data_IF_608687530418
#
_entry.id   IF_608687530418
#
_cell.length_a   1.000
_cell.length_b   1.000
_cell.length_c   1.000
_cell.angle_alpha   90.00
_cell.angle_beta   90.00
_cell.angle_gamma   90.00
#
_symmetry.space_group_name_H-M   'P 1'
#
loop_
_entity.id
_entity.type
_entity.pdbx_description
1 polymer ?
#
# COMPACT_ATOMS: atom_id res chain seq x y z
N UNK A 1 6.86 27.38 -9.79
CA UNK A 1 5.95 26.38 -8.62
C UNK A 1 6.60 26.00 -8.64
N UNK A 2 6.67 25.06 -7.07
CA UNK A 2 7.18 24.52 -6.00
C UNK A 2 7.01 22.96 -6.93
N UNK A 3 7.38 22.32 -7.25
CA UNK A 3 7.41 21.03 -7.30
C UNK A 3 7.76 20.32 -6.40
N UNK A 4 7.48 18.72 -6.26
CA UNK A 4 8.02 17.90 -5.14
C UNK A 4 8.64 16.72 -6.04
N UNK A 5 9.62 16.08 -5.43
CA UNK A 5 10.65 14.44 -5.40
C UNK A 5 10.35 13.77 -4.56
N UNK A 6 10.64 12.48 -4.98
CA UNK A 6 10.80 11.51 -3.70
C UNK A 6 12.42 11.62 -3.26
N UNK A 7 12.92 11.65 -2.19
CA UNK A 7 14.33 12.10 -1.59
C UNK A 7 14.78 10.56 -0.88
N UNK A 8 14.16 10.02 -0.78
CA UNK A 8 14.29 8.68 0.25
C UNK A 8 12.70 7.46 -0.16
N UNK A 9 13.24 6.40 -0.39
CA UNK A 9 12.17 5.28 -0.36
C UNK A 9 12.56 4.21 0.72
N UNK A 10 12.42 3.90 1.51
CA UNK A 10 12.20 2.72 2.37
C UNK A 10 11.24 1.47 2.86
N UNK A 11 11.45 0.31 3.01
CA UNK A 11 10.46 -0.83 3.48
C UNK A 11 11.13 -1.58 4.58
N UNK A 12 10.06 -2.06 5.13
CA UNK A 12 10.46 -2.95 6.70
C UNK A 12 9.72 -4.11 6.67
N UNK A 13 9.93 -5.85 6.84
CA UNK A 13 8.74 -6.13 7.28
C UNK A 13 9.28 -7.30 8.76
N UNK A 14 8.51 -7.73 9.39
CA UNK A 14 9.25 -8.41 10.55
C UNK A 14 9.69 -9.76 9.89
N UNK A 15 10.54 -10.14 11.41
CA UNK A 15 11.28 -10.84 11.00
C UNK A 15 11.00 -12.72 10.74
N UNK A 16 9.57 -13.10 10.92
CA UNK A 16 9.31 -14.27 10.93
C UNK A 16 8.47 -14.45 9.53
N UNK A 17 9.04 -15.23 8.83
CA UNK A 17 8.56 -15.81 7.80
C UNK A 17 7.81 -17.17 7.75
N UNK A 18 6.71 -17.26 7.19
CA UNK A 18 5.95 -18.18 7.21
C UNK A 18 5.67 -18.29 5.60
N UNK A 19 6.35 -20.07 5.49
CA UNK A 19 6.10 -21.13 3.95
C UNK A 19 4.90 -21.55 3.72
N UNK A 20 4.42 -21.59 2.72
CA UNK A 20 3.54 -22.22 2.27
C UNK A 20 2.83 -23.71 3.00
N UNK A 21 4.07 -24.11 3.12
CA UNK A 21 4.09 -25.32 3.97
C UNK A 21 3.86 -25.56 5.45
N UNK A 22 4.44 -24.54 5.96
CA UNK A 22 3.55 -24.26 7.63
C UNK A 22 2.58 -23.73 7.47
N UNK A 23 1.90 -23.27 6.65
CA UNK A 23 0.31 -22.99 6.64
C UNK A 23 -0.39 -24.73 6.84
N UNK A 24 0.53 -25.53 5.56
CA UNK A 24 -0.97 -26.82 5.73
C UNK A 24 -0.31 -27.76 6.79
N UNK A 25 0.54 -27.02 8.12
CA UNK A 25 0.41 -28.36 9.05
C UNK A 25 -0.90 -27.54 10.09
N UNK A 26 -1.51 -25.77 9.76
CA UNK A 26 -2.37 -25.38 10.08
C UNK A 26 -3.98 -25.26 9.91
N UNK A 27 -3.88 -25.74 8.80
CA UNK A 27 -5.05 -25.87 7.67
C UNK A 27 -5.15 -27.01 6.18
N UNK A 28 -6.22 -27.38 5.70
CA UNK A 28 -6.31 -28.45 4.81
C UNK A 28 -5.85 -27.16 3.33
N UNK A 29 -4.52 -26.99 3.10
CA UNK A 29 -4.14 -26.00 2.09
C UNK A 29 -2.51 -26.93 1.77
N UNK A 30 -1.88 -26.73 0.20
CA UNK A 30 -0.85 -27.23 -0.09
C UNK A 30 -0.02 -25.82 -0.45
N UNK A 31 1.33 -25.90 -0.72
CA UNK A 31 1.83 -25.00 -1.32
C UNK A 31 1.69 -25.27 -2.96
N UNK A 32 1.61 -26.09 -3.49
CA UNK A 32 1.31 -26.43 -5.39
C UNK A 32 -0.37 -25.47 -5.30
N UNK A 33 -1.05 -25.75 -4.22
CA UNK A 33 -2.41 -24.93 -4.49
C UNK A 33 -2.36 -23.57 -4.12
N UNK A 34 -1.82 -23.16 -3.22
CA UNK A 34 -1.51 -21.46 -3.32
C UNK A 34 -0.64 -20.77 -4.12
N UNK A 35 0.48 -21.37 -4.70
CA UNK A 35 1.21 -21.21 -5.74
C UNK A 35 0.75 -21.02 -6.98
N UNK A 36 -0.25 -21.90 -7.04
CA UNK A 36 -0.65 -21.67 -8.44
C UNK A 36 -1.77 -21.17 -8.82
N UNK A 37 -2.16 -20.79 -7.68
CA UNK A 37 -3.93 -19.81 -7.34
C UNK A 37 -3.38 -18.07 -7.30
N UNK A 38 -2.12 -17.97 -6.73
CA UNK A 38 -2.05 -17.08 -6.81
C UNK A 38 -0.67 -16.01 -6.75
N UNK A 39 0.37 -17.51 -6.68
CA UNK A 39 1.81 -16.86 -7.02
C UNK A 39 2.45 -16.75 -5.62
N UNK A 40 1.90 -16.88 -4.32
CA UNK A 40 2.61 -16.73 -2.99
C UNK A 40 3.23 -17.97 -3.05
N UNK A 41 4.71 -17.78 -2.18
CA UNK A 41 5.37 -18.90 -1.76
C UNK A 41 5.82 -18.56 -0.53
N UNK A 42 5.40 -17.97 0.32
CA UNK A 42 5.77 -17.25 1.67
C UNK A 42 5.14 -15.57 1.61
N UNK A 43 5.32 -15.84 3.30
CA UNK A 43 4.63 -14.16 3.51
C UNK A 43 5.57 -14.16 5.06
N UNK A 44 5.72 -13.00 5.45
CA UNK A 44 6.85 -12.14 6.58
C UNK A 44 4.69 -11.63 7.48
N UNK A 45 4.99 -12.56 9.12
CA UNK A 45 4.25 -12.56 9.82
C UNK A 45 4.49 -11.57 10.93
N UNK A 46 4.01 -10.64 11.57
CA UNK A 46 4.38 -9.86 12.83
C UNK A 46 3.22 -10.90 13.93
N UNK A 47 4.87 -11.00 15.30
CA UNK A 47 4.34 -11.76 16.45
C UNK A 47 4.33 -10.83 17.40
N UNK A 48 5.56 -9.40 17.51
CA UNK A 48 5.58 -8.82 18.57
C UNK A 48 5.20 -7.30 18.38
N UNK A 49 5.35 -6.94 16.93
CA UNK A 49 5.67 -5.46 16.30
C UNK A 49 4.07 -5.03 16.28
N UNK A 50 3.56 -3.99 15.98
CA UNK A 50 2.33 -3.94 15.91
C UNK A 50 2.69 -2.97 14.49
N UNK A 51 1.48 -2.34 13.72
CA UNK A 51 1.29 -1.73 12.32
C UNK A 51 2.21 -0.42 12.55
N UNK A 52 2.24 0.50 13.98
CA UNK A 52 3.20 1.52 14.02
C UNK A 52 4.39 1.37 14.37
N UNK A 53 5.21 0.11 14.69
CA UNK A 53 6.31 -0.47 15.02
C UNK A 53 6.96 -0.41 13.60
N UNK A 54 6.54 -1.36 12.84
CA UNK A 54 7.03 -1.55 11.11
C UNK A 54 6.77 -0.28 10.26
N UNK A 55 5.75 1.01 10.46
CA UNK A 55 6.05 2.19 10.02
C UNK A 55 7.22 3.18 10.74
N UNK A 56 7.18 3.00 11.93
CA UNK A 56 8.48 4.06 12.59
C UNK A 56 9.65 3.06 11.91
N UNK A 57 9.98 2.25 11.75
CA UNK A 57 10.79 1.48 11.28
C UNK A 57 11.23 1.94 9.46
N UNK A 58 10.14 2.21 9.33
CA UNK A 58 10.66 3.05 7.65
C UNK A 58 10.54 4.29 8.13
N UNK A 59 9.85 5.14 9.19
CA UNK A 59 10.51 6.62 9.10
C UNK A 59 11.80 6.61 9.83
N UNK A 60 12.24 5.82 10.39
CA UNK A 60 14.08 5.74 10.78
C UNK A 60 14.49 6.07 9.91
N UNK A 61 14.23 5.12 8.51
CA UNK A 61 15.20 4.63 7.56
C UNK A 61 15.04 6.00 6.58
N UNK A 62 13.92 6.26 6.07
CA UNK A 62 13.71 7.32 5.83
C UNK A 62 14.54 8.81 6.30
N UNK A 63 14.56 9.05 7.20
CA UNK A 63 15.21 10.17 7.63
C UNK A 63 16.61 9.60 7.77
N UNK A 64 16.89 8.83 8.00
CA UNK A 64 18.40 8.69 7.99
C UNK A 64 19.05 8.68 6.19
N UNK A 65 18.69 7.57 5.37
CA UNK A 65 18.57 7.94 4.06
C UNK A 65 18.54 9.13 3.35
N UNK A 66 17.67 10.06 3.66
CA UNK A 66 17.43 11.56 3.24
C UNK A 66 18.27 12.61 3.79
N UNK A 67 19.22 12.03 5.04
CA UNK A 67 19.98 12.53 6.45
C UNK A 67 19.09 14.17 6.64
N UNK A 68 17.69 13.95 7.14
CA UNK A 68 16.57 14.81 7.42
C UNK A 68 16.84 14.51 9.60
N UNK A 69 16.45 15.50 10.18
CA UNK A 69 16.01 15.28 11.17
C UNK A 69 14.39 15.34 11.45
N UNK A 70 13.35 14.33 12.53
CA UNK A 70 12.49 14.31 12.43
C UNK A 70 11.50 15.66 12.75
N UNK A 71 12.25 16.55 13.52
CA UNK A 71 11.62 18.26 13.33
C UNK A 71 11.85 18.91 12.16
N UNK A 72 12.41 18.33 10.99
CA UNK A 72 12.00 19.35 9.55
C UNK A 72 10.94 18.42 9.02
N UNK A 73 10.25 17.40 9.49
CA UNK A 73 8.92 17.15 8.50
C UNK A 73 7.60 17.95 9.37
N UNK A 74 6.69 18.21 8.44
CA UNK A 74 5.72 19.04 8.75
C UNK A 74 4.51 18.05 8.20
N UNK A 75 4.49 17.00 7.86
CA UNK A 75 3.27 16.20 7.89
C UNK A 75 3.70 14.66 7.37
N UNK A 76 3.06 13.96 8.42
CA UNK A 76 3.01 12.39 8.16
C UNK A 76 1.66 11.94 7.73
N UNK A 77 1.69 11.01 6.86
CA UNK A 77 0.55 10.45 6.77
C UNK A 77 0.40 8.98 6.55
N UNK A 78 0.17 8.19 7.49
CA UNK A 78 0.18 6.62 6.99
C UNK A 78 -1.41 5.86 6.74
N UNK A 79 -1.03 5.05 5.58
CA UNK A 79 -2.34 4.56 4.92
C UNK A 79 -2.17 3.28 5.77
N UNK A 80 -3.06 2.78 6.42
CA UNK A 80 -3.02 1.49 7.13
C UNK A 80 -5.34 1.34 7.33
N UNK A 81 -5.42 -0.24 7.01
CA UNK A 81 -6.65 -0.69 7.83
C UNK A 81 -6.43 -1.41 9.03
N UNK A 82 -5.18 -1.50 9.45
CA UNK A 82 -4.96 -2.19 10.53
C UNK A 82 -4.29 -1.43 11.59
N UNK A 83 -4.92 -0.48 11.97
CA UNK A 83 -4.07 0.12 13.15
C UNK A 83 -4.04 -0.10 14.20
N UNK A 84 -3.30 0.69 14.78
CA UNK A 84 -2.54 0.26 16.50
C UNK A 84 -4.04 0.36 17.35
N UNK A 85 -4.75 1.54 17.27
CA UNK A 85 -5.74 2.13 17.87
C UNK A 85 -6.72 2.91 16.55
N UNK A 86 -8.20 3.17 17.50
CA UNK A 86 -8.80 3.82 16.55
C UNK A 86 -8.69 5.54 16.96
N UNK A 87 -7.52 5.22 18.69
CA UNK A 87 -7.07 6.83 19.10
C UNK A 87 -6.35 6.30 19.60
N UNK A 88 -5.58 7.02 20.18
CA UNK A 88 -4.79 7.46 18.70
C UNK A 88 -4.30 7.21 17.41
N UNK A 89 -4.15 7.98 16.04
CA UNK A 89 -3.68 7.46 14.70
C UNK A 89 -2.28 6.51 14.94
N UNK A 90 -2.38 5.78 14.04
CA UNK A 90 -1.06 5.22 13.54
C UNK A 90 0.02 5.95 13.70
N UNK A 91 -0.51 6.99 12.74
CA UNK A 91 0.70 8.01 12.31
C UNK A 91 1.31 9.36 13.09
N UNK A 92 0.01 9.44 14.16
CA UNK A 92 0.12 9.54 15.76
C UNK A 92 1.59 8.87 16.71
N UNK A 93 1.15 8.06 16.51
CA UNK A 93 2.21 7.37 17.36
C UNK A 93 3.49 7.14 16.85
N UNK A 94 3.62 7.32 16.00
CA UNK A 94 5.07 7.76 15.15
C UNK A 94 5.18 8.57 14.95
N UNK A 95 4.71 9.44 14.70
CA UNK A 95 5.37 11.43 15.31
C UNK A 95 5.68 11.60 16.22
N UNK A 96 5.31 10.17 17.37
CA UNK A 96 5.26 11.34 19.23
C UNK A 96 6.92 10.46 19.21
N UNK A 97 7.25 9.02 18.83
CA UNK A 97 8.02 8.13 18.62
C UNK A 97 9.21 8.71 17.54
N UNK A 98 9.38 8.98 16.62
CA UNK A 98 10.52 9.60 15.61
C UNK A 98 10.82 11.07 16.64
N UNK A 99 9.88 11.49 17.74
CA UNK A 99 10.40 13.10 17.97
C UNK A 99 10.23 13.66 16.43
N UNK A 100 8.98 14.27 15.62
CA UNK A 100 8.97 14.98 14.87
C UNK A 100 7.77 15.87 15.53
N UNK A 101 8.52 16.81 16.17
CA UNK A 101 7.03 17.77 16.74
C UNK A 101 6.68 19.24 15.98
N UNK A 102 7.12 19.04 14.71
CA UNK A 102 6.66 19.88 14.15
C UNK A 102 5.73 19.68 12.85
N UNK A 103 5.56 18.09 12.79
CA UNK A 103 4.48 17.44 11.76
C UNK A 103 3.33 16.99 12.66
N UNK A 104 2.24 17.54 11.54
CA UNK A 104 0.79 16.90 11.63
C UNK A 104 0.88 16.15 11.36
N UNK A 105 -0.12 14.88 12.06
CA UNK A 105 0.09 13.27 11.18
C UNK A 105 -1.66 12.85 11.57
N UNK A 106 -1.80 12.06 10.44
CA UNK A 106 -2.65 11.09 10.57
C UNK A 106 -2.76 9.72 9.95
N UNK A 107 -4.18 9.00 9.90
CA UNK A 107 -4.03 7.89 9.09
C UNK A 107 -4.95 7.94 8.30
N UNK A 108 -4.99 7.32 6.82
CA UNK A 108 -5.71 7.13 5.57
C UNK A 108 -6.54 5.87 5.67
N UNK A 109 -7.30 5.62 5.75
CA UNK A 109 -8.12 4.40 5.69
C UNK A 109 -8.76 4.13 4.58
N UNK A 110 -8.26 3.70 3.32
CA UNK A 110 -8.62 3.07 2.08
C UNK A 110 -8.22 1.72 1.40
N UNK A 111 -7.95 0.88 2.37
CA UNK A 111 -7.49 -0.55 2.60
C UNK A 111 -6.55 -0.45 1.68
N UNK A 112 -6.11 -0.98 0.85
CA UNK A 112 -5.08 -1.81 -0.09
C UNK A 112 -4.82 -0.42 -1.18
N UNK A 113 -5.93 0.77 -1.43
CA UNK A 113 -5.52 1.79 -2.23
C UNK A 113 -4.66 2.72 -1.77
N UNK A 114 -4.79 2.26 -0.06
CA UNK A 114 -4.23 3.56 1.08
C UNK A 114 -2.94 4.25 0.47
N UNK A 115 -2.04 3.59 0.08
CA UNK A 115 -0.43 4.23 -0.21
C UNK A 115 -0.66 5.57 -1.54
N UNK A 116 -1.52 5.27 -2.46
CA UNK A 116 -1.90 5.97 -3.41
C UNK A 116 -2.84 6.85 -3.61
N UNK A 117 -4.00 7.12 -2.32
CA UNK A 117 -4.68 7.86 -1.70
C UNK A 117 -3.71 8.92 -0.69
N UNK A 118 -3.05 8.23 -0.13
CA UNK A 118 -2.08 9.20 0.99
C UNK A 118 -0.80 9.68 0.05
N UNK A 119 -0.46 9.42 -1.28
CA UNK A 119 0.26 10.10 -2.34
C UNK A 119 0.16 11.15 -2.59
N UNK A 120 -1.47 11.09 -3.25
CA UNK A 120 -2.24 11.97 -3.57
C UNK A 120 -2.81 13.32 -2.72
N UNK A 121 -2.59 12.85 -1.99
CA UNK A 121 -3.22 13.23 -0.34
C UNK A 121 -2.01 14.78 0.05
N UNK A 122 -0.74 13.69 0.21
CA UNK A 122 0.21 14.66 0.74
C UNK A 122 1.07 15.28 -0.72
N UNK A 123 0.92 14.70 -1.62
CA UNK A 123 1.29 16.59 -2.75
C UNK A 123 0.58 17.26 -2.93
N UNK A 124 -0.93 17.36 -2.91
CA UNK A 124 -1.82 18.40 -2.79
C UNK A 124 -1.21 19.44 -1.51
N UNK A 125 -1.41 18.57 -0.05
CA UNK A 125 -0.81 19.36 0.69
C UNK A 125 0.12 20.40 0.62
N UNK A 126 1.05 19.64 0.50
CA UNK A 126 3.11 20.03 0.09
C UNK A 126 2.31 21.70 -0.76
N UNK A 127 1.79 21.31 -1.98
CA UNK A 127 1.52 22.32 -2.57
C UNK A 127 0.93 23.09 -2.29
N UNK A 128 -0.21 22.98 -1.55
CA UNK A 128 -0.88 24.41 -1.31
C UNK A 128 -0.89 25.15 0.29
N UNK A 129 0.62 24.62 0.67
CA UNK A 129 0.85 24.69 1.94
C UNK A 129 2.08 25.50 1.96
N UNK A 130 2.93 25.95 3.00
CA UNK A 130 4.35 26.39 3.30
C UNK A 130 5.30 25.15 3.80
N UNK A 131 4.85 23.92 3.64
CA UNK A 131 5.68 23.02 4.01
C UNK A 131 6.75 21.92 3.11
N UNK A 132 7.58 21.80 3.90
CA UNK A 132 8.88 21.34 2.71
C UNK A 132 8.89 20.00 2.61
N UNK A 133 8.48 18.93 4.10
CA UNK A 133 8.40 17.56 3.57
C UNK A 133 7.66 16.69 4.18
N UNK A 134 6.81 16.09 3.82
CA UNK A 134 5.81 14.89 4.37
C UNK A 134 6.88 13.05 4.09
N UNK A 135 6.09 12.95 4.97
CA UNK A 135 6.57 11.44 4.82
C UNK A 135 5.43 10.42 4.69
N UNK A 136 5.44 9.62 3.89
CA UNK A 136 3.95 8.90 3.15
C UNK A 136 4.30 7.28 3.39
N UNK A 137 3.89 6.81 4.11
CA UNK A 137 3.53 5.22 4.85
C UNK A 137 2.62 4.27 4.49
N UNK A 138 2.72 3.14 3.90
CA UNK A 138 1.73 2.36 3.41
C UNK A 138 2.23 1.42 4.39
N UNK A 139 1.17 0.86 5.70
CA UNK A 139 1.87 0.34 6.80
C UNK A 139 0.54 -1.22 7.16
N UNK A 140 0.83 -2.31 7.48
CA UNK A 140 -0.18 -3.32 7.67
C UNK A 140 0.42 -4.34 8.61
N UNK A 141 -0.40 -4.47 9.61
CA UNK A 141 0.01 -6.06 9.94
C UNK A 141 -1.34 -6.36 10.33
N UNK A 142 -1.72 -7.21 8.64
CA UNK A 142 -2.57 -7.56 8.33
C UNK A 142 -3.40 -8.94 8.98
N UNK A 143 -2.37 -9.64 9.39
CA UNK A 143 -2.19 -10.79 10.32
C UNK A 143 -3.42 -10.91 11.60
N UNK A 144 -3.43 -9.99 12.11
CA UNK A 144 -4.51 -9.93 13.19
C UNK A 144 -5.71 -9.50 13.00
N UNK A 145 -6.35 -9.40 11.67
CA UNK A 145 -7.17 -9.34 11.01
C UNK A 145 -8.16 -10.52 10.26
N UNK A 146 -7.09 -11.22 10.38
CA UNK A 146 -7.46 -12.67 9.35
C UNK A 146 -8.01 -13.63 10.28
N UNK A 147 -9.25 -14.95 9.76
CA UNK A 147 -9.43 -15.96 10.16
C UNK A 147 -8.53 -16.94 9.78
N UNK A 148 -7.32 -17.41 10.51
CA UNK A 148 -6.30 -18.35 10.43
C UNK A 148 -7.46 -19.91 10.03
N UNK A 149 -8.63 -19.95 10.37
CA UNK A 149 -9.32 -20.88 9.88
C UNK A 149 -9.95 -21.09 8.53
N UNK A 150 -10.16 -20.02 8.20
CA UNK A 150 -10.66 -19.36 6.52
C UNK A 150 -9.21 -19.78 5.53
N UNK A 151 -8.81 -20.74 4.97
CA UNK A 151 -7.60 -20.94 3.94
C UNK A 151 -8.31 -20.35 3.04
N UNK A 152 -9.44 -19.65 2.27
CA UNK A 152 -10.12 -18.57 1.24
C UNK A 152 -9.46 -17.49 1.62
N UNK A 153 -8.52 -16.91 2.76
CA UNK A 153 -8.39 -15.86 2.66
C UNK A 153 -6.99 -16.07 3.65
N UNK A 154 -6.45 -16.81 4.61
CA UNK A 154 -5.49 -16.65 5.17
C UNK A 154 -3.94 -16.61 4.67
N UNK A 155 -4.23 -17.49 3.62
CA UNK A 155 -2.97 -17.91 2.77
C UNK A 155 -2.41 -16.42 2.08
N UNK A 156 -2.94 -15.64 1.84
CA UNK A 156 -3.28 -14.57 0.91
C UNK A 156 -2.09 -13.68 1.55
N UNK A 157 -2.20 -13.03 2.91
CA UNK A 157 -1.71 -11.91 3.40
C UNK A 157 -0.27 -11.93 4.39
N UNK A 158 0.35 -10.91 4.14
CA UNK A 158 1.56 -10.60 5.25
C UNK A 158 1.42 -9.41 5.71
N UNK A 159 2.27 -9.09 6.59
CA UNK A 159 2.68 -8.11 7.11
C UNK A 159 3.80 -7.28 6.30
N UNK A 160 3.86 -5.93 7.02
CA UNK A 160 4.84 -4.96 6.12
C UNK A 160 4.60 -3.59 6.36
N UNK A 161 5.54 -2.79 5.95
CA UNK A 161 5.88 -1.71 6.09
C UNK A 161 6.59 -0.66 4.37
N UNK A 162 6.50 -0.26 3.75
CA UNK A 162 6.69 0.91 2.74
C UNK A 162 6.32 2.27 2.54
N UNK A 163 7.50 3.25 2.42
CA UNK A 163 7.53 4.54 2.23
C UNK A 163 8.02 5.39 1.84
N UNK A 164 7.84 6.21 1.65
CA UNK A 164 8.08 7.29 0.50
C UNK A 164 8.74 8.57 1.24
N UNK A 165 9.72 9.50 1.48
CA UNK A 165 9.96 10.81 2.41
C UNK A 165 9.56 12.05 0.62
N UNK A 166 9.11 12.80 0.49
CA UNK A 166 8.68 13.50 -0.41
C UNK A 166 9.44 15.11 -0.02
N UNK A 167 9.63 15.67 -0.66
CA UNK A 167 10.26 17.14 -0.66
C UNK A 167 10.19 18.01 -1.79
N UNK A 168 9.51 19.45 -1.31
CA UNK A 168 9.79 20.57 -2.33
C UNK A 168 10.54 21.02 -2.82
N UNK A 169 10.90 20.79 -4.29
CA UNK A 169 12.31 21.26 -5.06
C UNK A 169 11.54 22.32 -6.19
N UNK A 170 12.41 22.95 -6.76
CA UNK A 170 12.16 23.91 -7.92
C UNK A 170 12.79 23.11 -9.16
N UNK A 171 12.51 21.90 -8.90
CA UNK A 171 12.87 21.44 -10.60
C UNK A 171 11.31 21.80 -11.07
N UNK A 172 12.01 21.72 -12.58
CA UNK A 172 10.11 22.30 -12.97
C UNK A 172 9.42 21.09 -13.68
N UNK A 173 9.66 19.64 -13.91
CA UNK A 173 8.67 18.63 -13.90
C UNK A 173 8.13 18.41 -12.49
N UNK A 174 7.31 17.90 -12.41
CA UNK A 174 6.10 17.57 -11.69
C UNK A 174 6.16 16.07 -11.36
N UNK A 175 6.46 16.02 -9.68
CA UNK A 175 6.49 14.25 -9.45
C UNK A 175 5.45 13.40 -10.25
N UNK A 176 4.04 13.87 -9.96
CA UNK A 176 2.92 13.22 -10.11
C UNK A 176 1.93 14.25 -11.49
N UNK A 177 2.62 13.60 -12.53
CA UNK A 177 2.29 13.82 -14.40
C UNK A 177 0.62 13.53 -14.55
N UNK A 178 0.19 12.55 -13.74
CA UNK A 178 -1.62 11.86 -13.83
C UNK A 178 -1.94 11.59 -13.04
N UNK A 179 -3.11 11.09 -12.49
CA UNK A 179 -3.87 11.04 -11.64
C UNK A 179 -5.17 10.60 -12.10
N UNK A 180 -5.70 9.06 -11.45
CA UNK A 180 -7.39 8.50 -11.42
C UNK A 180 -7.49 7.58 -10.34
N UNK A 181 -8.29 8.74 -9.21
CA UNK A 181 -9.10 8.03 -8.16
C UNK A 181 -10.31 8.00 -8.14
N UNK A 182 -11.04 6.66 -8.00
CA UNK A 182 -12.34 5.88 -7.88
C UNK A 182 -12.43 5.23 -6.80
N UNK A 183 -13.79 5.45 -5.81
CA UNK A 183 -14.40 4.67 -4.91
C UNK A 183 -16.02 4.05 -5.74
N UNK A 184 -16.11 3.00 -5.04
CA UNK A 184 -17.14 1.87 -5.90
C UNK A 184 -18.00 1.62 -4.47
N UNK A 185 -18.60 2.42 -3.56
CA UNK A 185 -18.99 2.24 -2.04
C UNK A 185 -20.01 0.98 -2.37
N UNK A 186 -20.69 1.14 -3.41
CA UNK A 186 -21.83 0.44 -3.86
C UNK A 186 -21.58 -1.11 -3.70
N UNK A 187 -20.17 -1.66 -3.95
CA UNK A 187 -19.52 -2.91 -4.18
C UNK A 187 -18.90 -2.79 -2.50
N UNK A 188 -18.99 -2.43 -2.04
CA UNK A 188 -18.62 -2.10 -0.17
C UNK A 188 -18.56 -3.63 0.62
N UNK A 189 -19.29 -4.46 0.39
CA UNK A 189 -20.04 -5.50 0.91
C UNK A 189 -18.72 -6.70 0.16
N UNK A 190 -17.96 -6.19 -0.48
CA UNK A 190 -17.01 -7.82 -1.44
C UNK A 190 -15.94 -8.04 -0.82
N UNK A 191 -15.82 -6.50 -0.32
CA UNK A 191 -14.40 -6.98 0.59
C UNK A 191 -14.68 -6.08 2.47
N UNK A 192 -14.82 -7.00 3.40
CA UNK A 192 -14.57 -6.21 4.70
C UNK A 192 -13.59 -6.86 5.79
N UNK A 193 -13.16 -5.86 6.59
CA UNK A 193 -12.18 -6.04 7.14
C UNK A 193 -12.80 -5.60 8.57
N UNK A 194 -12.81 -5.69 10.24
CA UNK A 194 -13.04 -5.05 11.17
C UNK A 194 -13.99 -4.06 11.33
N UNK A 195 -15.46 -4.51 10.52
CA UNK A 195 -16.59 -4.19 10.72
C UNK A 195 -16.98 -4.01 12.61
N UNK A 196 -17.55 -3.11 12.52
CA UNK A 196 -18.55 -3.26 13.73
C UNK A 196 -19.73 -2.91 13.26
N UNK A 197 -20.78 -3.17 14.73
CA UNK A 197 -21.85 -3.74 14.12
C UNK A 197 -22.38 -3.15 15.45
N UNK A 198 -23.55 -2.36 15.45
CA UNK A 198 -24.29 -1.43 16.39
C UNK A 198 -24.93 -2.15 17.34
N UNK A 199 -24.77 -2.41 18.71
CA UNK A 199 -25.04 -3.13 19.57
C UNK A 199 -26.59 -2.67 19.78
N UNK A 200 -27.63 -3.60 20.45
CA UNK A 200 -28.64 -3.09 20.98
C UNK A 200 -28.45 -3.12 22.70
N UNK A 201 -29.66 -2.76 23.70
CA UNK A 201 -29.49 -2.29 25.25
C UNK A 201 -28.84 -1.36 25.80
N UNK A 202 -28.55 -1.05 26.74
CA UNK A 202 -27.74 -0.42 27.56
C UNK A 202 -27.35 -0.45 29.33
N UNK A 203 -26.24 -0.68 29.66
CA UNK A 203 -25.20 -0.35 29.01
C UNK A 203 -24.95 -1.54 27.80
N UNK A 204 -24.07 -1.18 26.61
CA UNK A 204 -23.83 -2.15 26.02
C UNK A 204 -22.19 -2.65 26.22
N UNK A 205 -22.08 -3.82 25.78
CA UNK A 205 -20.87 -4.68 25.44
C UNK A 205 -19.86 -4.32 24.50
N UNK A 206 -18.63 -4.18 24.84
CA UNK A 206 -17.64 -3.47 24.06
C UNK A 206 -17.74 -4.27 22.47
N UNK A 207 -17.42 -3.60 21.50
CA UNK A 207 -17.73 -4.47 20.16
C UNK A 207 -16.11 -5.17 19.44
N UNK A 208 -16.62 -5.92 19.59
CA UNK A 208 -15.79 -7.10 18.64
C UNK A 208 -15.45 -6.57 17.02
N UNK A 209 -14.18 -6.71 16.18
CA UNK A 209 -13.63 -6.34 14.61
C UNK A 209 -14.53 -7.86 14.40
N UNK A 210 -15.19 -7.69 12.96
CA UNK A 210 -15.33 -9.00 12.27
C UNK A 210 -13.77 -9.59 11.61
N UNK A 211 -13.39 -10.42 11.21
CA UNK A 211 -12.34 -10.56 10.60
C UNK A 211 -12.66 -10.10 8.67
N UNK A 212 -11.39 -10.50 8.25
CA UNK A 212 -10.91 -10.09 6.97
C UNK A 212 -12.10 -11.15 5.92
N UNK A 213 -12.90 -10.63 5.30
CA UNK A 213 -13.80 -11.71 4.60
C UNK A 213 -13.62 -10.58 2.83
N UNK A 214 -13.91 -12.06 2.19
CA UNK A 214 -14.24 -11.49 0.53
C UNK A 214 -14.30 -12.13 -0.50
N UNK A 215 -15.37 -11.19 -1.50
CA UNK A 215 -15.80 -12.05 -2.59
C UNK A 215 -14.76 -12.13 -3.67
N UNK A 216 -14.16 -13.39 -3.77
CA UNK A 216 -12.71 -13.33 -4.04
C UNK A 216 -12.77 -13.11 -5.97
N UNK A 217 -13.65 -13.89 -6.59
CA UNK A 217 -14.42 -13.82 -7.74
C UNK A 217 -14.89 -12.39 -8.54
N UNK A 218 -15.66 -11.45 -6.91
CA UNK A 218 -15.78 -10.45 -7.69
C UNK A 218 -14.73 -9.33 -7.51
N UNK A 219 -13.91 -9.62 -6.30
CA UNK A 219 -12.64 -8.75 -6.48
C UNK A 219 -11.80 -8.83 -7.49
N UNK A 220 -11.31 -9.91 -8.55
CA UNK A 220 -10.89 -10.32 -9.18
C UNK A 220 -11.25 -10.10 -10.66
N UNK A 221 -12.59 -9.48 -10.88
CA UNK A 221 -13.51 -9.58 -11.50
C UNK A 221 -13.25 -7.76 -11.59
N UNK A 222 -13.36 -7.33 -10.52
CA UNK A 222 -13.07 -5.68 -10.58
C UNK A 222 -12.00 -5.01 -10.89
N UNK A 223 -10.79 -5.61 -10.25
CA UNK A 223 -9.45 -5.34 -10.13
C UNK A 223 -9.24 -5.74 -11.91
N UNK A 224 -9.49 -6.86 -12.60
CA UNK A 224 -8.81 -6.81 -14.01
C UNK A 224 -9.70 -6.05 -15.16
N UNK A 225 -10.37 -5.18 -14.67
CA UNK A 225 -11.48 -4.00 -15.42
C UNK A 225 -11.34 -2.84 -15.40
N UNK A 226 -11.64 -2.70 -13.90
CA UNK A 226 -11.07 -1.12 -13.48
C UNK A 226 -9.69 -0.41 -13.26
N UNK A 227 -8.79 -1.32 -12.87
CA UNK A 227 -7.39 -0.99 -12.82
C UNK A 227 -6.68 -0.67 -14.31
N UNK A 228 -6.74 -1.78 -15.04
CA UNK A 228 -6.55 -1.12 -16.64
C UNK A 228 -7.20 0.26 -17.08
N UNK A 229 -8.39 0.67 -16.46
CA UNK A 229 -9.12 1.41 -17.31
C UNK A 229 -8.67 2.87 -16.21
N UNK A 230 -8.25 2.77 -14.93
CA UNK A 230 -7.35 3.88 -14.24
C UNK A 230 -6.46 4.13 -14.86
N UNK A 231 -5.72 2.90 -15.04
CA UNK A 231 -3.90 3.60 -15.51
C UNK A 231 -3.76 3.95 -17.05
N UNK A 232 -5.19 3.13 -18.11
CA UNK A 232 -5.73 4.22 -19.06
C UNK A 232 -5.75 5.96 -18.90
N UNK A 233 -6.65 6.18 -18.20
CA UNK A 233 -6.95 7.49 -18.02
C UNK A 233 -6.31 8.16 -17.11
N UNK A 234 -4.97 7.93 -15.51
CA UNK A 234 -4.33 8.47 -15.69
C UNK A 234 -3.26 9.09 -16.63
N UNK A 235 -2.38 7.63 -17.41
CA UNK A 235 -2.17 7.87 -18.44
C UNK A 235 -2.04 8.98 -19.66
N UNK A 236 -3.56 9.06 -20.09
CA UNK A 236 -3.92 10.34 -20.91
C UNK A 236 -3.60 11.65 -19.67
N UNK A 237 -4.13 11.36 -18.53
CA UNK A 237 -3.88 12.46 -18.08
C UNK A 237 -2.60 13.67 -18.19
N UNK A 238 -1.82 12.49 -17.72
CA UNK A 238 -0.04 12.63 -17.84
C UNK A 238 0.02 13.39 -19.84
N UNK A 239 -0.38 13.48 -20.80
CA UNK A 239 -0.08 13.33 -22.00
C UNK A 239 0.70 12.62 -22.58
N UNK A 240 0.52 11.37 -21.91
CA UNK A 240 1.51 9.79 -22.35
C UNK A 240 0.64 9.06 -23.02
N UNK A 241 1.36 8.45 -23.40
CA UNK A 241 1.11 6.94 -23.58
C UNK A 241 1.40 5.36 -23.02
N UNK A 242 0.83 4.35 -22.88
CA UNK A 242 0.74 3.34 -22.32
C UNK A 242 2.73 3.04 -22.52
N UNK A 243 3.03 2.64 -23.82
CA UNK A 243 4.49 2.66 -24.12
C UNK A 243 6.00 3.41 -23.55
N UNK A 244 5.31 4.96 -22.97
CA UNK A 244 6.10 5.71 -22.19
C UNK A 244 6.79 5.68 -20.91
N UNK A 245 5.21 4.18 -20.29
CA UNK A 245 5.79 4.15 -18.98
C UNK A 245 6.61 2.72 -19.44
N UNK A 246 7.52 3.23 -17.96
CA UNK A 246 9.41 2.48 -18.01
C UNK A 246 8.46 0.55 -17.27
N UNK A 247 7.92 1.08 -16.13
CA UNK A 247 6.89 0.33 -15.28
C UNK A 247 6.02 0.71 -14.48
N UNK A 248 5.54 -0.61 -14.08
CA UNK A 248 3.82 -0.73 -13.75
C UNK A 248 3.84 -1.19 -12.42
N UNK A 249 4.01 -0.61 -11.18
CA UNK A 249 4.18 -1.18 -9.60
C UNK A 249 2.62 -1.23 -9.25
N UNK A 250 2.01 -2.31 -9.61
CA UNK A 250 0.49 -2.45 -8.94
C UNK A 250 0.68 -2.68 -7.77
N UNK A 251 -0.52 -3.04 -7.07
CA UNK A 251 -0.53 -3.51 -5.78
C UNK A 251 -0.67 -5.09 -5.75
N UNK A 252 0.12 -5.42 -5.03
CA UNK A 252 0.44 -7.42 -5.22
C UNK A 252 -0.57 -8.04 -4.06
N UNK A 253 -1.66 -8.49 -4.98
CA UNK A 253 -2.76 -8.87 -4.41
C UNK A 253 -2.81 -10.50 -5.04
N UNK A 254 -2.37 -10.55 -6.18
CA UNK A 254 -2.61 -11.99 -6.80
C UNK A 254 -1.65 -11.97 -8.46
N UNK A 255 -0.62 -12.64 -8.41
CA UNK A 255 0.16 -12.62 -9.44
C UNK A 255 -0.51 -12.42 -10.98
N UNK A 256 -1.62 -13.69 -10.59
CA UNK A 256 -2.96 -13.94 -11.85
C UNK A 256 -3.51 -12.23 -12.51
N UNK A 257 -4.00 -11.57 -11.48
CA UNK A 257 -4.50 -10.13 -11.63
C UNK A 257 -3.14 -9.55 -12.49
N UNK A 258 -2.15 -9.46 -12.01
CA UNK A 258 -1.19 -8.40 -12.67
C UNK A 258 -0.93 -8.83 -13.81
N UNK A 259 -0.95 -10.29 -14.44
CA UNK A 259 -0.54 -11.33 -15.34
C UNK A 259 -1.99 -10.61 -16.21
N UNK A 260 -3.29 -10.58 -16.30
CA UNK A 260 -4.21 -10.48 -16.92
C UNK A 260 -4.59 -8.62 -17.04
N UNK A 261 -4.16 -7.82 -16.13
CA UNK A 261 -3.87 -6.10 -16.22
C UNK A 261 -2.71 -6.19 -17.22
N UNK A 262 -1.66 -6.62 -17.47
CA UNK A 262 -0.45 -6.36 -18.25
C UNK A 262 -0.92 -7.05 -20.04
N UNK A 263 -1.66 -8.23 -19.88
CA UNK A 263 -2.06 -8.33 -21.30
C UNK A 263 -3.59 -7.89 -21.58
N UNK A 264 -4.40 -6.90 -20.75
CA UNK A 264 -4.94 -6.05 -21.50
C UNK A 264 -4.56 -4.71 -21.63
N UNK A 265 -3.65 -4.33 -21.06
CA UNK A 265 -2.99 -2.87 -21.09
C UNK A 265 -2.14 -2.87 -22.76
N UNK A 266 -2.15 -4.19 -22.89
CA UNK A 266 -0.82 -4.77 -24.27
C UNK A 266 0.38 -4.59 -23.66
N UNK A 267 0.89 -4.41 -22.33
CA UNK A 267 2.22 -4.14 -21.77
C UNK A 267 3.11 -5.36 -21.85
N UNK A 268 4.12 -5.81 -21.34
CA UNK A 268 4.86 -6.74 -21.49
C UNK A 268 4.73 -6.91 -20.15
N UNK A 269 4.95 -7.94 -19.64
CA UNK A 269 5.15 -8.28 -18.23
C UNK A 269 6.52 -8.26 -17.63
N UNK A 270 7.34 -8.23 -18.38
CA UNK A 270 8.34 -7.33 -17.94
C UNK A 270 8.45 -6.37 -17.62
N UNK A 271 7.98 -5.23 -17.82
CA UNK A 271 7.43 -4.07 -17.09
C UNK A 271 6.73 -3.92 -15.92
N UNK A 272 6.21 -5.27 -15.39
CA UNK A 272 5.71 -5.59 -13.84
C UNK A 272 6.17 -5.81 -13.05
N UNK A 273 6.93 -5.17 -12.26
CA UNK A 273 7.67 -5.76 -11.24
C UNK A 273 6.84 -6.81 -9.86
N UNK A 274 7.17 -7.66 -9.45
CA UNK A 274 6.54 -8.66 -8.66
C UNK A 274 7.19 -9.22 -7.51
N UNK A 275 6.72 -9.15 -6.46
CA UNK A 275 7.44 -9.10 -4.88
C UNK A 275 6.39 -10.23 -4.02
N UNK A 276 5.04 -10.42 -4.64
CA UNK A 276 4.25 -11.32 -3.78
C UNK A 276 4.01 -12.84 -3.27
N UNK A 277 5.33 -13.15 -4.06
CA UNK A 277 5.83 -15.03 -3.81
C UNK A 277 6.64 -14.92 -2.47
N UNK A 278 7.37 -13.70 -2.00
CA UNK A 278 7.97 -13.15 -0.77
C UNK A 278 6.97 -12.70 0.27
N UNK A 279 6.43 -11.82 -0.61
CA UNK A 279 5.46 -10.98 0.80
C UNK A 279 4.48 -11.49 0.86
N UNK A 280 3.34 -11.89 0.21
CA UNK A 280 2.26 -12.21 0.18
C UNK A 280 1.70 -11.06 -0.20
N UNK A 281 0.15 -11.09 -0.01
CA UNK A 281 -0.42 -9.58 0.44
C UNK A 281 -0.14 -8.66 1.67
N UNK A 282 0.19 -7.57 1.10
CA UNK A 282 0.64 -6.37 2.66
C UNK A 282 -0.30 -5.53 2.80
N UNK A 283 -1.40 -5.12 1.88
CA UNK A 283 -2.68 -4.06 1.98
C UNK A 283 -1.97 -2.89 1.28
N UNK A 284 -1.91 -2.03 1.93
CA UNK A 284 -1.42 -0.05 1.48
C UNK A 284 0.10 -0.58 1.48
N UNK A 285 1.15 -1.37 2.02
CA UNK A 285 2.32 -1.76 2.40
C UNK A 285 3.04 -2.20 0.83
N UNK A 286 2.22 -2.42 0.00
CA UNK A 286 2.23 -3.24 -1.31
C UNK A 286 3.26 -2.70 -2.13
N UNK A 287 2.64 -1.56 -2.43
CA UNK A 287 3.20 -0.88 -3.77
C UNK A 287 4.29 0.12 -3.15
N UNK A 288 4.58 0.58 -2.18
CA UNK A 288 5.79 1.45 -1.59
C UNK A 288 6.94 0.07 -1.30
N UNK A 289 6.31 -1.04 -0.80
CA UNK A 289 7.85 -1.88 -0.56
C UNK A 289 8.02 -2.52 -1.67
N UNK A 290 7.60 -2.93 -2.81
CA UNK A 290 7.52 -2.78 -4.12
C UNK A 290 8.34 -1.71 -4.87
N UNK A 291 8.13 -0.67 -4.44
CA UNK A 291 8.97 0.52 -4.91
C UNK A 291 10.42 0.67 -4.58
N UNK A 292 10.46 0.87 -3.22
CA UNK A 292 11.53 0.49 -2.55
C UNK A 292 12.69 -0.45 -3.26
N UNK A 293 11.99 -2.07 -3.30
CA UNK A 293 12.81 -2.84 -4.03
C UNK A 293 13.23 -2.56 -5.14
N UNK A 294 12.67 -1.88 -6.41
CA UNK A 294 12.77 -1.52 -7.22
C UNK A 294 13.90 -0.60 -7.36
N UNK A 295 13.80 0.27 -6.72
CA UNK A 295 14.90 1.38 -6.76
C UNK A 295 16.53 1.13 -5.82
N UNK A 296 16.08 -0.09 -5.05
CA UNK A 296 17.84 -0.59 -4.60
C UNK A 296 18.20 -1.45 -5.23
N UNK A 297 17.06 -2.41 -6.24
CA UNK A 297 17.87 -3.26 -7.69
C UNK A 297 17.89 -1.89 -8.49
N UNK A 298 18.00 -0.95 -8.98
CA UNK A 298 18.31 -0.35 -9.87
C UNK A 298 17.46 -0.90 -11.22
N UNK A 299 16.57 -1.45 -10.58
CA UNK A 299 15.55 -1.55 -11.62
C UNK A 299 14.50 -0.21 -12.14
N UNK A 300 14.30 0.41 -11.06
CA UNK A 300 14.08 2.50 -11.20
C UNK A 300 14.84 3.12 -11.12
N UNK A 301 14.90 4.49 -11.81
CA UNK A 301 16.15 5.17 -11.47
C UNK A 301 15.40 6.69 -11.55
N UNK A 302 15.98 7.66 -11.28
CA UNK A 302 15.59 9.11 -11.68
C UNK A 302 15.46 9.36 -13.11
N UNK A 303 14.77 9.75 -13.15
CA UNK A 303 13.99 10.08 -14.91
C UNK A 303 12.73 9.20 -15.25
N UNK A 304 12.66 8.03 -14.48
CA UNK A 304 12.15 7.04 -14.96
C UNK A 304 10.54 7.50 -14.55
N UNK A 305 9.44 7.14 -16.05
CA UNK A 305 8.10 7.50 -15.31
C UNK A 305 7.29 6.19 -15.25
N UNK A 306 6.69 6.13 -14.39
CA UNK A 306 5.99 4.73 -13.35
C UNK A 306 4.64 4.97 -13.18
N UNK A 307 4.19 3.69 -13.59
CA UNK A 307 2.78 4.08 -13.37
C UNK A 307 2.79 3.29 -11.92
N UNK A 308 1.97 3.89 -10.71
CA UNK A 308 2.19 3.06 -9.46
C UNK A 308 0.35 2.61 -9.17
N UNK A 309 -0.14 1.58 -9.21
CA UNK A 309 -1.68 1.76 -9.08
C UNK A 309 -2.50 0.62 -7.71
N UNK A 310 -2.92 0.98 -6.77
CA UNK A 310 -3.56 0.82 -5.66
C UNK A 310 -5.09 0.22 -6.78
N UNK A 311 -5.45 -1.20 -5.91
CA UNK A 311 -6.73 -1.41 -5.46
C UNK A 311 -7.18 -2.13 -4.32
N UNK A 312 -8.21 -2.57 -3.37
CA UNK A 312 -9.21 -2.82 -2.38
C UNK A 312 -9.89 -2.50 -2.39
N UNK A 313 -10.42 -2.77 -0.67
CA UNK A 313 -11.67 -2.35 0.08
C UNK A 313 -11.95 -0.97 -0.44
N UNK A 314 -13.51 -1.01 -0.11
CA UNK A 314 -14.20 0.18 -1.12
C UNK A 314 -15.00 -0.05 -1.92
N UNK A 315 -15.43 -0.80 -2.84
CA UNK A 315 -13.82 -1.16 -3.15
C UNK A 315 -13.26 0.37 -3.90
N UNK A 316 -12.29 0.16 -4.05
CA UNK A 316 -11.34 1.71 -4.46
C UNK A 316 -9.95 1.27 -5.61
N UNK A 317 -10.15 2.12 -6.33
CA UNK A 317 -8.96 2.04 -7.40
C UNK A 317 -8.69 3.66 -7.04
N UNK A 318 -7.01 3.11 -7.53
CA UNK A 318 -6.27 4.89 -7.51
C UNK A 318 -5.09 4.43 -8.34
N UNK A 319 -4.54 5.21 -8.76
CA UNK A 319 -3.52 5.37 -10.09
C UNK A 319 -2.63 6.79 -10.00
N UNK A 320 -1.44 7.02 -10.12
CA UNK A 320 -1.03 8.17 -10.12
C UNK A 320 0.60 7.52 -10.82
N UNK A 321 0.37 8.19 -12.02
CA UNK A 321 1.52 8.23 -12.81
C UNK A 321 2.77 9.22 -12.77
N UNK A 322 3.83 8.69 -12.10
CA UNK A 322 4.87 9.37 -10.96
C UNK A 322 6.07 9.47 -12.33
N UNK A 323 6.54 10.30 -11.85
CA UNK A 323 8.03 11.05 -12.57
C UNK A 323 8.96 10.15 -11.33
N UNK A 324 9.85 9.32 -11.13
CA UNK A 324 10.67 9.24 -10.45
C UNK A 324 12.22 9.59 -9.93
#
# INVERSE_FOLDING_TARGET
MQNLRITSTASYHPPLNITNQQLSTIMDTSDEWIKTRTGIHQRYISNIENTSDLALNVGNQLLTNANLKATELDLIIIATMSPDAYTPSTAAIVQGELGAKNAIAFDISAACTGFIYAMNTAELMLKSSNWQNAMVIGAEVLSKLIDWKDRSTAVLFGDGAGGVLLQKTTTATPLILGRDLHTFGDLGDKIIAGKTTPKTGFPKQLTSLSPFAMAGRDVYRFATHEVPRSIASAVQQANLKLDDIDYFLLHQANERIINQIAKRLGQPITRFPMNISEYGNTGAASEPILLTQAVTHELVKPGNIIAMSGFGGGLSTGTIILNY
#
